data_IF_000959522317
#
_entry.id   IF_000959522317
#
_cell.length_a   1.000
_cell.length_b   1.000
_cell.length_c   1.000
_cell.angle_alpha   90.00
_cell.angle_beta   90.00
_cell.angle_gamma   90.00
#
_symmetry.space_group_name_H-M   'P 1'
#
loop_
_entity.id
_entity.type
_entity.pdbx_description
1 polymer ?
#
# COMPACT_ATOMS: atom_id res chain seq x y z
N UNK A 1 11.74 -15.64 -5.54
CA UNK A 1 11.92 -14.25 -5.22
C UNK A 1 12.86 -14.02 -3.91
N UNK A 2 14.29 -13.94 -3.36
CA UNK A 2 14.48 -13.31 -2.32
C UNK A 2 14.45 -12.54 -1.92
N UNK A 3 13.48 -11.68 -1.38
CA UNK A 3 13.95 -9.92 -1.16
C UNK A 3 15.15 -9.70 -0.58
N UNK A 4 15.36 -10.30 -0.32
CA UNK A 4 16.92 -10.05 0.38
C UNK A 4 18.44 -9.88 -0.78
N UNK A 5 18.24 -10.72 -1.94
CA UNK A 5 19.30 -10.62 -2.94
C UNK A 5 19.03 -9.68 -3.94
N UNK A 6 17.75 -8.91 -3.82
CA UNK A 6 17.47 -8.23 -5.12
C UNK A 6 17.64 -6.72 -4.70
N UNK A 7 17.55 -6.17 -3.39
CA UNK A 7 17.46 -4.92 -2.41
C UNK A 7 18.60 -3.79 -3.67
N UNK A 8 19.21 -4.27 -3.90
CA UNK A 8 20.49 -2.73 -4.09
C UNK A 8 20.34 -2.69 -6.05
N UNK A 9 19.57 -3.43 -6.45
CA UNK A 9 19.96 -3.56 -8.53
C UNK A 9 18.38 -3.38 -8.76
N UNK A 10 17.17 -3.40 -7.91
CA UNK A 10 15.95 -4.29 -8.33
C UNK A 10 15.19 -2.99 -9.63
N UNK A 11 15.33 -1.71 -9.71
CA UNK A 11 14.70 -0.57 -9.99
C UNK A 11 14.64 -0.61 -11.73
N UNK A 12 15.91 -0.93 -12.27
CA UNK A 12 15.89 -1.10 -13.83
C UNK A 12 15.66 -2.98 -13.96
N UNK A 13 15.19 -3.65 -13.11
CA UNK A 13 14.87 -5.07 -13.32
C UNK A 13 13.38 -4.65 -13.12
N UNK A 14 12.23 -3.62 -13.36
CA UNK A 14 10.60 -3.51 -12.89
C UNK A 14 10.49 -4.58 -14.15
N UNK A 15 10.82 -4.40 -15.73
CA UNK A 15 10.49 -5.22 -17.01
C UNK A 15 10.52 -6.37 -16.31
N UNK A 16 11.62 -7.07 -15.88
CA UNK A 16 11.91 -8.22 -15.77
C UNK A 16 11.74 -9.18 -14.20
N UNK A 17 10.81 -8.22 -13.30
CA UNK A 17 9.94 -8.07 -12.34
C UNK A 17 8.78 -8.87 -12.95
N UNK A 18 8.27 -8.13 -14.01
CA UNK A 18 6.92 -8.29 -14.40
C UNK A 18 6.77 -9.28 -15.24
N UNK A 19 8.20 -10.13 -16.03
CA UNK A 19 7.97 -11.29 -16.52
C UNK A 19 7.94 -12.53 -15.08
N UNK A 20 8.34 -12.26 -14.80
CA UNK A 20 9.01 -13.19 -13.36
C UNK A 20 7.67 -13.15 -12.35
N UNK A 21 7.00 -12.56 -12.15
CA UNK A 21 5.86 -12.60 -11.87
C UNK A 21 4.67 -13.27 -12.78
N UNK A 22 4.72 -12.78 -14.14
CA UNK A 22 4.06 -13.50 -14.57
C UNK A 22 4.28 -14.92 -15.01
N UNK A 23 4.94 -15.40 -14.88
CA UNK A 23 5.60 -16.76 -14.87
C UNK A 23 5.60 -17.43 -13.44
N UNK A 24 5.02 -16.70 -12.31
CA UNK A 24 4.99 -17.33 -11.47
C UNK A 24 3.24 -17.19 -10.72
N UNK A 25 2.92 -16.42 -11.44
CA UNK A 25 1.08 -16.15 -11.56
C UNK A 25 0.78 -17.27 -12.67
N UNK A 26 1.06 -17.21 -13.60
CA UNK A 26 0.76 -19.14 -14.58
C UNK A 26 1.53 -20.36 -13.71
N UNK A 27 2.22 -20.59 -13.21
CA UNK A 27 2.50 -21.50 -12.47
C UNK A 27 1.80 -21.51 -11.14
N UNK A 28 1.15 -20.86 -10.81
CA UNK A 28 -0.14 -21.33 -9.70
C UNK A 28 -1.36 -21.55 -10.43
N UNK A 29 -1.72 -21.13 -11.77
CA UNK A 29 -2.87 -21.43 -12.08
C UNK A 29 -2.77 -22.37 -13.08
N UNK A 30 -1.29 -22.87 -13.36
CA UNK A 30 -1.32 -24.47 -13.92
C UNK A 30 -1.24 -25.57 -12.70
N UNK A 31 -1.38 -24.83 -11.36
CA UNK A 31 -1.14 -25.91 -10.03
C UNK A 31 -2.65 -25.71 -9.80
N UNK A 32 -3.55 -25.08 -10.26
CA UNK A 32 -5.05 -25.00 -9.70
C UNK A 32 -5.42 -24.04 -8.82
N UNK A 33 -4.63 -23.35 -8.21
CA UNK A 33 -4.64 -22.38 -7.30
C UNK A 33 -4.86 -20.94 -8.11
N UNK A 34 -6.29 -20.47 -6.88
CA UNK A 34 -6.94 -19.15 -7.19
C UNK A 34 -6.01 -18.39 -6.89
N UNK A 35 -6.15 -17.37 -8.04
CA UNK A 35 -6.03 -15.99 -7.68
C UNK A 35 -6.75 -15.17 -7.36
N UNK A 36 -6.42 -14.17 -6.26
CA UNK A 36 -7.53 -13.12 -6.29
C UNK A 36 -7.11 -12.10 -5.91
N UNK A 37 -7.22 -10.66 -7.39
CA UNK A 37 -6.90 -9.77 -7.16
C UNK A 37 -7.81 -8.49 -6.83
N UNK A 38 -6.89 -7.87 -5.88
CA UNK A 38 -7.34 -6.50 -4.98
C UNK A 38 -6.66 -4.89 -5.11
N UNK A 39 -7.89 -4.23 -5.25
CA UNK A 39 -7.09 -2.56 -5.93
C UNK A 39 -7.16 -1.76 -4.03
N UNK A 40 -7.38 -2.08 -2.84
CA UNK A 40 -7.37 -1.43 -2.09
C UNK A 40 -7.05 -1.90 -0.39
N UNK A 41 -6.36 -1.44 0.60
CA UNK A 41 -5.62 -1.64 1.82
C UNK A 41 -6.81 -2.43 2.86
N UNK A 42 -8.25 -2.26 1.94
CA UNK A 42 -9.23 -2.42 2.99
C UNK A 42 -9.20 -3.94 2.89
N UNK A 43 -8.96 -4.69 1.82
CA UNK A 43 -9.29 -5.61 1.14
C UNK A 43 -8.97 -6.88 2.32
N UNK A 44 -10.05 -7.68 2.93
CA UNK A 44 -9.46 -8.69 3.55
C UNK A 44 -9.14 -9.87 3.36
N UNK A 45 -7.73 -9.87 2.98
CA UNK A 45 -7.11 -11.14 2.42
C UNK A 45 -7.08 -12.24 2.85
N UNK A 46 -7.07 -12.65 4.45
CA UNK A 46 -7.13 -13.29 5.10
C UNK A 46 -8.36 -14.30 4.63
N UNK A 47 -9.51 -13.70 4.32
CA UNK A 47 -10.38 -14.59 3.86
C UNK A 47 -10.06 -15.58 2.51
N UNK A 48 -9.62 -15.00 1.81
CA UNK A 48 -8.92 -15.20 0.02
C UNK A 48 -7.85 -16.63 0.34
N UNK A 49 -6.92 -16.15 1.37
CA UNK A 49 -5.61 -16.71 2.06
C UNK A 49 -6.30 -18.17 2.89
N UNK A 50 -7.00 -18.00 3.67
CA UNK A 50 -7.84 -19.01 4.14
C UNK A 50 -8.49 -20.45 3.07
N UNK A 51 -8.91 -19.66 1.99
CA UNK A 51 -9.04 -20.73 0.89
C UNK A 51 -8.00 -21.53 0.38
N UNK A 52 -6.68 -20.90 0.46
CA UNK A 52 -5.57 -21.33 -0.57
C UNK A 52 -5.42 -20.95 -1.88
N UNK A 53 -5.86 -19.47 -1.53
CA UNK A 53 -5.99 -18.30 -2.85
C UNK A 53 -4.56 -17.25 -2.94
N UNK A 54 -3.66 -17.68 -3.85
CA UNK A 54 -2.84 -16.32 -3.83
C UNK A 54 -3.44 -15.16 -3.92
N UNK A 55 -3.14 -14.15 -3.33
CA UNK A 55 -3.90 -12.24 -3.43
C UNK A 55 -2.75 -11.74 -3.83
N UNK A 56 -3.30 -11.40 -4.38
CA UNK A 56 -2.51 -9.84 -5.67
C UNK A 56 -2.73 -8.77 -5.83
N UNK A 57 -2.12 -7.56 -5.77
CA UNK A 57 -2.36 -6.49 -6.10
C UNK A 57 -2.36 -5.94 -7.44
N UNK A 58 -3.80 -4.82 -7.79
CA UNK A 58 -3.61 -4.63 -8.68
C UNK A 58 -3.88 -2.93 -9.24
N UNK A 59 -3.18 -2.25 -8.23
CA UNK A 59 -2.55 -0.81 -7.91
C UNK A 59 -1.71 -0.69 -9.39
N UNK A 60 -2.07 -0.12 -10.57
CA UNK A 60 -1.10 -0.09 -11.56
C UNK A 60 -0.76 1.73 -11.21
N UNK A 61 0.58 1.84 -11.09
CA UNK A 61 1.40 3.26 -11.04
C UNK A 61 2.16 3.58 -12.21
N UNK A 62 1.96 3.42 -13.56
CA UNK A 62 2.69 3.79 -14.65
C UNK A 62 1.75 4.47 -15.73
N UNK A 63 2.00 5.69 -16.34
CA UNK A 63 1.28 6.39 -17.38
C UNK A 63 0.89 5.63 -18.64
N UNK A 64 1.82 4.32 -19.11
CA UNK A 64 1.69 3.86 -20.19
C UNK A 64 0.44 3.84 -20.43
N UNK A 65 -0.60 2.78 -20.00
CA UNK A 65 -1.93 2.74 -20.48
C UNK A 65 -2.84 3.60 -20.07
N UNK A 66 -2.63 4.74 -19.64
CA UNK A 66 -3.65 5.63 -19.23
C UNK A 66 -4.35 5.88 -20.60
N UNK A 67 -3.60 6.39 -22.23
CA UNK A 67 -4.40 6.61 -23.31
C UNK A 67 -5.64 5.71 -23.61
N UNK A 68 -5.37 4.70 -23.43
CA UNK A 68 -6.45 3.68 -23.47
C UNK A 68 -7.65 3.52 -22.90
N UNK A 69 -7.14 4.30 -21.36
CA UNK A 69 -7.97 4.24 -20.32
C UNK A 69 -9.01 5.50 -20.69
N UNK A 70 -8.37 6.41 -21.09
CA UNK A 70 -8.88 7.83 -21.76
C UNK A 70 -9.76 7.43 -22.66
N UNK A 71 -10.06 6.65 -23.61
CA UNK A 71 -11.01 6.26 -23.90
C UNK A 71 -12.63 6.58 -23.85
N UNK A 72 -12.61 5.86 -22.62
CA UNK A 72 -13.87 5.41 -21.76
C UNK A 72 -13.61 6.23 -20.40
N UNK A 73 -13.06 6.51 -19.94
CA UNK A 73 -12.78 7.40 -19.22
C UNK A 73 -12.40 9.29 -19.11
N UNK A 74 -12.99 10.02 -18.25
CA UNK A 74 -13.18 11.54 -18.25
C UNK A 74 -11.23 11.65 -18.02
N UNK A 75 -10.71 12.70 -19.07
CA UNK A 75 -9.01 12.92 -18.74
C UNK A 75 -8.72 13.66 -17.30
N UNK A 76 -9.62 14.64 -16.96
CA UNK A 76 -9.57 15.08 -15.49
C UNK A 76 -9.65 14.06 -14.89
N UNK A 77 -9.48 12.60 -14.47
CA UNK A 77 -9.39 11.66 -13.27
C UNK A 77 -8.11 11.39 -12.81
N UNK A 78 -8.11 10.66 -11.77
CA UNK A 78 -6.82 10.47 -10.96
C UNK A 78 -5.97 9.09 -11.71
N UNK A 79 -4.69 9.52 -11.91
CA UNK A 79 -4.15 8.84 -12.68
C UNK A 79 -4.03 7.66 -12.34
N UNK A 80 -4.35 7.17 -10.80
CA UNK A 80 -4.26 5.84 -10.48
C UNK A 80 -5.33 4.75 -11.24
N UNK A 81 -6.55 5.58 -11.11
CA UNK A 81 -7.83 5.04 -11.51
C UNK A 81 -7.23 4.85 -13.27
N UNK A 82 -7.02 5.80 -13.97
CA UNK A 82 -7.10 5.69 -15.35
C UNK A 82 -5.89 4.59 -15.57
N UNK A 83 -4.86 4.38 -14.84
CA UNK A 83 -3.60 3.78 -15.02
C UNK A 83 -4.15 1.80 -14.87
N UNK A 84 -4.67 1.79 -13.72
CA UNK A 84 -5.19 0.57 -13.17
C UNK A 84 -6.51 -0.05 -14.44
N UNK A 85 -7.13 1.01 -14.63
CA UNK A 85 -8.33 0.76 -15.64
C UNK A 85 -7.86 0.09 -16.67
N UNK A 86 -6.72 1.22 -17.20
CA UNK A 86 -6.16 0.78 -18.78
C UNK A 86 -5.27 -0.58 -18.95
N UNK A 87 -4.68 -1.20 -17.68
CA UNK A 87 -3.98 -2.49 -17.56
C UNK A 87 -4.71 -3.13 -17.93
N UNK A 88 -5.89 -3.28 -16.83
CA UNK A 88 -6.57 -3.71 -17.07
C UNK A 88 -7.59 -4.49 -18.62
N UNK A 89 -7.73 -3.27 -19.24
CA UNK A 89 -8.33 -3.27 -20.52
C UNK A 89 -7.93 -3.87 -21.43
N UNK A 90 -6.19 -3.54 -21.34
CA UNK A 90 -5.15 -3.88 -22.30
C UNK A 90 -4.71 -5.13 -22.47
N UNK A 91 -4.68 -5.69 -21.25
CA UNK A 91 -4.11 -7.06 -20.77
C UNK A 91 -2.45 -6.99 -20.41
N UNK A 92 -2.74 -6.08 -20.43
CA UNK A 92 -1.17 -5.78 -20.26
C UNK A 92 -0.21 -5.95 -18.51
N UNK A 93 -1.58 -6.01 -17.73
CA UNK A 93 -1.11 -6.62 -16.20
C UNK A 93 -1.50 -8.18 -16.32
N UNK A 94 -0.27 -9.18 -16.01
CA UNK A 94 -0.40 -9.97 -15.74
C UNK A 94 -1.13 -10.82 -14.62
N UNK A 95 -1.28 -9.88 -13.60
CA UNK A 95 -1.97 -10.50 -12.56
C UNK A 95 -3.15 -10.20 -12.37
N UNK A 96 -3.77 -8.89 -13.02
CA UNK A 96 -5.35 -8.39 -13.41
C UNK A 96 -5.64 -9.93 -14.49
N UNK A 97 -4.87 -10.35 -15.28
CA UNK A 97 -4.99 -11.39 -16.60
C UNK A 97 -5.87 -12.51 -15.92
N UNK A 98 -4.87 -13.32 -14.97
CA UNK A 98 -4.96 -14.44 -14.35
C UNK A 98 -5.91 -14.44 -13.33
N UNK A 99 -6.31 -13.14 -12.59
CA UNK A 99 -7.11 -12.74 -11.34
C UNK A 99 -8.67 -14.00 -11.77
N UNK A 100 -8.86 -14.79 -10.96
CA UNK A 100 -10.36 -15.18 -11.18
C UNK A 100 -11.53 -14.54 -10.85
N UNK A 101 -11.09 -13.79 -9.67
CA UNK A 101 -12.18 -12.53 -9.56
C UNK A 101 -11.12 -11.25 -9.04
N UNK A 102 -11.78 -10.36 -9.62
CA UNK A 102 -10.95 -8.96 -8.63
C UNK A 102 -12.18 -8.84 -7.70
N UNK A 103 -11.31 -8.04 -6.38
CA UNK A 103 -12.54 -7.07 -5.24
C UNK A 103 -12.25 -5.85 -5.76
N UNK A 104 -13.33 -5.41 -5.28
CA UNK A 104 -13.05 -3.98 -4.96
C UNK A 104 -13.68 -3.28 -4.25
N UNK A 105 -13.47 -2.50 -3.18
CA UNK A 105 -14.28 -1.62 -2.17
C UNK A 105 -14.41 -0.10 -2.41
N UNK A 106 -15.55 -0.30 -1.92
CA UNK A 106 -16.40 1.53 -2.76
C UNK A 106 -15.91 2.50 -1.47
N UNK A 107 -14.30 2.81 -2.21
CA UNK A 107 -13.78 4.02 -1.68
C UNK A 107 -13.94 5.21 -2.31
N UNK A 108 -13.16 5.82 -3.14
CA UNK A 108 -14.03 7.09 -3.90
C UNK A 108 -14.73 6.80 -5.51
N UNK A 109 -15.63 7.79 -5.83
CA UNK A 109 -16.39 7.80 -6.43
C UNK A 109 -15.78 6.90 -7.80
N UNK A 110 -14.48 7.50 -8.34
CA UNK A 110 -14.08 7.46 -9.32
C UNK A 110 -13.41 5.28 -9.42
N UNK A 111 -13.70 5.62 -8.69
CA UNK A 111 -13.16 3.67 -8.03
C UNK A 111 -14.45 3.21 -8.10
N UNK A 112 -15.63 3.21 -7.57
CA UNK A 112 -16.42 2.89 -7.60
C UNK A 112 -17.26 2.80 -9.25
N UNK A 113 -17.06 3.60 -9.95
CA UNK A 113 -17.67 3.25 -11.19
C UNK A 113 -16.46 2.34 -12.26
N UNK A 114 -15.19 2.59 -11.81
CA UNK A 114 -13.91 2.14 -12.49
C UNK A 114 -14.50 0.59 -12.04
N UNK A 115 -14.57 0.00 -11.12
CA UNK A 115 -14.99 -1.48 -11.20
C UNK A 115 -16.39 -1.80 -12.14
N UNK A 116 -17.44 -1.17 -11.90
CA UNK A 116 -19.03 -0.95 -12.52
C UNK A 116 -18.35 -1.63 -14.34
N UNK A 117 -17.71 -0.43 -14.63
CA UNK A 117 -16.84 -1.06 -16.16
C UNK A 117 -16.30 -1.80 -16.08
N UNK A 118 -15.48 -2.67 -14.92
CA UNK A 118 -14.39 -3.68 -15.14
C UNK A 118 -15.58 -4.79 -15.19
N UNK A 119 -16.55 -4.50 -14.65
CA UNK A 119 -17.89 -5.84 -14.69
C UNK A 119 -17.81 -6.47 -16.13
N UNK A 120 -17.65 -5.27 -17.30
CA UNK A 120 -18.01 -5.85 -18.16
C UNK A 120 -17.47 -6.91 -19.16
N UNK A 121 -16.20 -6.74 -18.52
CA UNK A 121 -15.25 -8.12 -19.41
C UNK A 121 -14.39 -8.34 -18.46
N UNK A 122 -14.47 -8.56 -16.55
CA UNK A 122 -14.16 -9.46 -15.68
C UNK A 122 -14.67 -9.36 -14.25
N UNK A 123 -14.66 -10.24 -13.89
CA UNK A 123 -15.54 -11.03 -13.26
C UNK A 123 -15.36 -9.82 -11.76
N UNK A 124 -16.10 -8.95 -11.10
CA UNK A 124 -15.84 -8.15 -10.02
C UNK A 124 -16.29 -8.15 -9.43
N UNK A 125 -16.09 -8.44 -7.95
CA UNK A 125 -16.87 -8.66 -6.47
C UNK A 125 -16.27 -7.09 -5.57
N UNK A 126 -18.08 -6.47 -5.48
CA UNK A 126 -17.87 -5.27 -4.64
C UNK A 126 -18.16 -5.21 -3.39
N UNK A 127 -17.00 -4.73 -2.51
CA UNK A 127 -17.34 -4.22 -1.11
C UNK A 127 -17.93 -3.34 -1.00
N UNK A 128 -19.15 -3.43 0.03
CA UNK A 128 -19.36 -1.93 0.63
C UNK A 128 -18.92 -1.28 1.15
N UNK A 129 -17.71 -0.65 1.54
CA UNK A 129 -16.51 0.13 2.30
C UNK A 129 -17.24 0.95 3.64
N UNK A 130 -17.67 0.70 4.50
CA UNK A 130 -18.35 2.20 5.32
C UNK A 130 -17.75 3.06 5.03
N UNK A 131 -17.64 4.34 4.95
CA UNK A 131 -16.96 5.09 4.77
C UNK A 131 -17.23 6.12 6.00
N UNK A 132 -16.63 5.27 7.30
CA UNK A 132 -17.14 5.75 8.56
C UNK A 132 -16.26 5.02 9.88
N UNK A 133 -15.62 5.55 10.75
CA UNK A 133 -14.86 4.32 11.64
C UNK A 133 -15.39 4.24 13.07
N UNK A 134 -17.30 4.75 12.97
CA UNK A 134 -17.84 4.45 14.03
C UNK A 134 -18.23 3.18 14.23
N UNK A 135 -18.42 2.93 15.54
CA UNK A 135 -18.73 1.59 16.24
C UNK A 135 -19.77 1.13 15.74
N UNK A 136 -20.92 1.91 15.46
CA UNK A 136 -22.40 1.65 14.51
C UNK A 136 -22.09 0.87 13.05
N UNK A 137 -21.03 1.37 12.47
CA UNK A 137 -21.11 0.84 11.43
C UNK A 137 -19.95 -0.66 11.35
N UNK A 138 -19.34 -1.35 12.28
CA UNK A 138 -18.54 -2.07 11.87
C UNK A 138 -19.23 -3.71 11.97
N UNK A 139 -20.33 -3.56 12.38
CA UNK A 139 -21.61 -4.78 11.58
C UNK A 139 -21.93 -5.21 10.58
N UNK A 140 -21.85 -3.41 10.30
CA UNK A 140 -21.88 -3.49 8.65
C UNK A 140 -21.07 -3.82 7.47
N UNK A 141 -19.45 -3.61 7.71
CA UNK A 141 -18.06 -4.24 7.26
C UNK A 141 -17.78 -5.91 7.44
N UNK A 142 -18.16 -5.91 8.97
CA UNK A 142 -18.33 -7.71 9.09
C UNK A 142 -19.49 -8.35 8.32
N UNK A 143 -20.33 -7.84 8.28
CA UNK A 143 -21.62 -8.76 6.97
C UNK A 143 -20.53 -8.34 5.78
N UNK A 144 -20.24 -7.44 5.34
CA UNK A 144 -19.53 -7.44 4.21
C UNK A 144 -18.30 -8.73 3.92
N UNK A 145 -17.41 -8.66 4.70
CA UNK A 145 -16.69 -9.38 4.97
C UNK A 145 -16.80 -11.20 4.94
N UNK A 146 -18.52 -11.43 5.63
CA UNK A 146 -19.19 -12.68 5.25
C UNK A 146 -19.81 -13.10 3.90
N UNK A 147 -20.33 -11.85 3.73
CA UNK A 147 -20.52 -12.03 1.98
C UNK A 147 -19.43 -12.06 1.27
N UNK A 148 -18.34 -11.43 1.27
CA UNK A 148 -17.62 -12.24 0.22
C UNK A 148 -16.53 -13.40 0.50
N UNK A 149 -16.74 -13.42 1.93
CA UNK A 149 -17.11 -15.37 2.56
C UNK A 149 -17.61 -16.21 1.48
N UNK A 150 -19.03 -15.85 1.86
CA UNK A 150 -20.08 -16.99 0.93
C UNK A 150 -19.89 -17.18 -0.13
N UNK A 151 -19.34 -16.07 -1.19
CA UNK A 151 -19.10 -15.70 -2.43
C UNK A 151 -18.35 -17.05 -2.91
N UNK A 152 -17.21 -16.64 -2.10
CA UNK A 152 -15.78 -17.30 -2.39
C UNK A 152 -16.00 -18.92 -2.43
N UNK A 153 -16.69 -19.32 -1.24
CA UNK A 153 -17.38 -20.47 -0.98
C UNK A 153 -18.19 -21.15 -2.10
N UNK A 154 -18.96 -20.65 -2.61
CA UNK A 154 -19.98 -20.49 -3.68
C UNK A 154 -19.27 -20.93 -4.74
N UNK A 155 -18.37 -19.52 -5.40
CA UNK A 155 -17.58 -19.83 -6.74
C UNK A 155 -16.76 -20.89 -6.73
N UNK A 156 -16.25 -21.68 -5.41
CA UNK A 156 -15.00 -22.56 -5.92
C UNK A 156 -15.22 -23.48 -5.41
N UNK A 157 -16.90 -23.53 -4.87
CA UNK A 157 -17.55 -24.91 -4.44
C UNK A 157 -16.97 -25.77 -3.36
N UNK A 158 -15.98 -24.99 -2.33
CA UNK A 158 -15.24 -24.83 -1.09
C UNK A 158 -15.99 -24.55 -0.47
N UNK A 159 -16.02 -25.09 1.33
CA UNK A 159 -15.82 -24.40 2.47
C UNK A 159 -14.42 -23.40 3.38
N UNK A 160 -15.11 -22.45 3.57
CA UNK A 160 -13.91 -21.83 4.20
C UNK A 160 -14.22 -22.27 5.78
N UNK A 161 -13.60 -22.65 6.57
CA UNK A 161 -13.77 -22.81 8.20
C UNK A 161 -12.84 -21.88 9.08
N UNK A 162 -13.66 -21.65 9.99
CA UNK A 162 -13.00 -20.38 10.50
C UNK A 162 -11.67 -20.74 10.92
N UNK A 163 -11.12 -22.04 11.33
CA UNK A 163 -9.94 -22.63 11.60
C UNK A 163 -8.79 -22.02 10.55
N UNK A 164 -9.23 -22.57 9.38
CA UNK A 164 -8.61 -22.18 7.79
C UNK A 164 -8.40 -19.89 7.99
N UNK A 165 -9.25 -19.46 8.76
CA UNK A 165 -9.44 -17.83 8.84
C UNK A 165 -8.31 -17.78 9.60
N UNK A 166 -8.20 -18.24 11.02
CA UNK A 166 -7.78 -18.01 12.05
C UNK A 166 -5.97 -18.54 11.38
N UNK A 167 -5.38 -19.29 10.99
CA UNK A 167 -4.35 -19.51 10.01
C UNK A 167 -4.04 -18.60 9.62
N UNK A 168 -4.73 -18.18 8.68
CA UNK A 168 -4.34 -17.17 7.73
C UNK A 168 -4.24 -15.63 8.48
N UNK A 169 -4.87 -15.43 9.31
CA UNK A 169 -4.88 -14.13 10.55
C UNK A 169 -3.16 -14.02 10.58
N UNK A 170 -3.53 -15.41 11.36
CA UNK A 170 -2.11 -15.46 11.88
C UNK A 170 -0.45 -15.00 11.33
N UNK A 171 -0.27 -15.89 10.21
CA UNK A 171 0.19 -15.75 9.04
C UNK A 171 0.41 -14.19 8.74
N UNK A 172 -0.78 -13.87 8.49
CA UNK A 172 -0.30 -11.97 8.19
C UNK A 172 -0.30 -11.35 9.29
N UNK A 173 -0.57 -11.32 10.67
CA UNK A 173 -0.13 -10.67 11.20
C UNK A 173 2.00 -11.00 11.29
N UNK A 174 2.04 -12.43 11.66
CA UNK A 174 3.46 -12.38 11.59
C UNK A 174 4.02 -11.50 10.52
N UNK A 175 3.71 -11.47 9.09
CA UNK A 175 4.15 -11.11 8.01
C UNK A 175 4.02 -9.33 8.08
N UNK A 176 3.00 -8.84 8.61
CA UNK A 176 2.85 -7.37 9.52
C UNK A 176 4.05 -7.12 10.89
N UNK A 177 3.80 -7.61 11.70
CA UNK A 177 5.04 -7.72 12.58
C UNK A 177 6.26 -7.77 11.81
N UNK A 178 6.75 -8.39 11.27
CA UNK A 178 8.46 -8.51 11.00
C UNK A 178 8.54 -7.36 10.07
N UNK A 179 7.37 -6.84 8.85
CA UNK A 179 7.29 -5.55 8.22
C UNK A 179 7.52 -4.46 9.12
N UNK A 180 6.72 -4.04 10.60
CA UNK A 180 6.85 -3.34 11.17
C UNK A 180 8.36 -3.37 11.90
N UNK A 181 9.17 -4.74 11.96
CA UNK A 181 9.98 -4.27 12.53
C UNK A 181 11.30 -3.94 11.82
N UNK A 182 11.03 -4.26 10.28
CA UNK A 182 12.14 -3.33 9.44
C UNK A 182 11.75 -2.00 9.52
N UNK A 183 10.54 -1.42 9.71
CA UNK A 183 10.54 -0.03 9.71
C UNK A 183 11.12 0.25 10.98
N UNK A 184 10.80 -0.51 12.29
CA UNK A 184 11.59 0.34 13.36
C UNK A 184 13.18 0.79 13.22
N UNK A 185 14.00 -0.07 12.15
CA UNK A 185 15.64 -0.03 12.16
C UNK A 185 15.23 2.05 11.80
N UNK A 186 14.70 2.48 10.82
CA UNK A 186 14.73 3.74 10.83
C UNK A 186 14.71 4.58 11.95
N UNK A 187 13.98 4.52 13.03
CA UNK A 187 13.92 5.26 13.92
C UNK A 187 15.53 5.38 14.55
N UNK A 188 16.89 4.43 14.26
CA UNK A 188 18.21 4.90 14.42
C UNK A 188 18.27 6.65 13.82
N UNK A 189 19.22 6.93 14.30
CA UNK A 189 19.70 8.73 13.83
C UNK A 189 21.02 8.40 14.50
N UNK A 190 21.93 8.63 12.92
CA UNK A 190 21.46 8.86 11.82
C UNK A 190 20.72 6.88 11.80
N UNK A 191 20.05 7.00 10.29
CA UNK A 191 19.28 6.43 9.62
C UNK A 191 20.12 4.89 9.10
N UNK A 192 20.06 4.16 9.45
CA UNK A 192 20.91 2.80 8.87
C UNK A 192 20.98 2.34 7.14
N UNK A 193 19.85 2.66 6.69
CA UNK A 193 19.51 2.71 5.67
C UNK A 193 18.98 3.47 4.80
N UNK A 194 19.07 4.39 3.18
CA UNK A 194 18.11 4.76 2.60
C UNK A 194 16.22 4.84 2.66
N UNK A 195 15.60 5.38 2.42
CA UNK A 195 14.50 5.71 2.27
C UNK A 195 13.81 5.01 1.21
N UNK A 196 14.76 5.08 0.26
CA UNK A 196 14.45 4.23 -0.94
C UNK A 196 14.59 2.97 -0.92
N UNK A 197 15.72 1.66 -0.05
CA UNK A 197 15.58 0.48 0.00
C UNK A 197 14.58 0.29 1.09
N UNK A 198 14.16 1.25 2.08
CA UNK A 198 13.06 0.81 2.58
C UNK A 198 11.59 0.87 1.58
N UNK A 199 11.60 1.90 1.11
CA UNK A 199 10.29 1.58 -0.05
C UNK A 199 10.36 0.16 -1.33
N UNK A 200 11.70 -0.03 -1.63
CA UNK A 200 12.31 -1.10 -2.33
C UNK A 200 11.27 -2.71 -1.46
N UNK A 201 11.21 -2.50 -0.13
CA UNK A 201 11.12 -3.69 0.34
C UNK A 201 9.49 -3.84 0.57
N UNK A 202 9.21 -2.56 0.87
CA UNK A 202 7.70 -2.31 0.98
C UNK A 202 6.74 -2.68 0.23
N UNK A 203 6.87 -2.10 -1.43
CA UNK A 203 6.62 -2.43 -2.82
C UNK A 203 6.79 -3.77 -2.91
N UNK A 204 7.86 -4.23 -3.09
CA UNK A 204 8.26 -5.35 -3.50
C UNK A 204 7.44 -6.57 -2.66
N UNK A 205 7.19 -6.75 -1.00
CA UNK A 205 6.62 -7.33 -0.48
C UNK A 205 4.94 -7.74 -0.80
N UNK A 206 4.37 -6.76 -1.67
CA UNK A 206 3.25 -6.76 -2.38
C UNK A 206 2.70 -7.81 -3.28
N UNK A 207 4.44 -7.68 -3.79
CA UNK A 207 4.23 -8.89 -5.17
C UNK A 207 4.39 -10.30 -4.74
N UNK A 208 5.18 -10.42 -3.53
CA UNK A 208 5.65 -11.80 -3.39
C UNK A 208 4.24 -12.48 -2.92
N UNK A 209 4.27 -13.57 -4.07
CA UNK A 209 2.54 -14.49 -3.82
C UNK A 209 2.92 -15.12 -3.19
N UNK A 210 3.66 -16.27 -2.97
CA UNK A 210 4.15 -16.76 -1.58
C UNK A 210 4.45 -16.15 -0.36
N UNK A 211 3.53 -15.54 0.55
CA UNK A 211 3.62 -15.03 2.11
C UNK A 211 4.21 -15.68 3.02
N UNK A 212 4.08 -16.77 2.85
CA UNK A 212 4.64 -18.11 3.80
C UNK A 212 6.55 -17.52 4.34
N UNK A 213 6.65 -17.19 2.92
CA UNK A 213 8.23 -16.50 3.45
C UNK A 213 8.54 -15.15 3.71
N UNK A 214 7.80 -14.35 3.57
CA UNK A 214 7.96 -12.81 3.82
C UNK A 214 8.43 -12.58 5.02
N UNK A 215 8.04 -13.23 6.40
CA UNK A 215 8.02 -12.73 7.58
C UNK A 215 10.07 -13.25 8.03
N UNK A 216 10.13 -14.44 7.48
CA UNK A 216 11.34 -14.99 7.48
C UNK A 216 12.86 -14.00 7.00
N UNK A 217 12.61 -13.88 5.53
CA UNK A 217 13.21 -13.30 4.81
C UNK A 217 13.28 -11.45 5.04
N UNK A 218 12.35 -11.10 5.60
CA UNK A 218 12.56 -9.62 6.02
C UNK A 218 13.03 -9.54 7.88
N UNK A 219 12.64 -10.74 8.56
CA UNK A 219 13.46 -11.12 9.93
C UNK A 219 14.78 -10.91 9.60
N UNK A 220 15.63 -11.79 8.39
CA UNK A 220 16.69 -11.93 8.20
C UNK A 220 17.18 -10.73 7.67
N UNK A 221 16.92 -9.61 6.83
CA UNK A 221 17.01 -8.47 6.26
C UNK A 221 17.07 -7.57 7.48
N UNK A 222 16.37 -7.34 8.25
CA UNK A 222 16.04 -6.55 9.66
C UNK A 222 17.49 -6.85 10.63
N UNK A 223 17.50 -8.03 10.90
CA UNK A 223 18.63 -8.58 11.77
C UNK A 223 19.82 -8.30 11.10
N UNK A 224 20.36 -8.23 9.83
CA UNK A 224 21.45 -7.69 9.19
C UNK A 224 21.85 -6.48 8.94
N UNK A 225 20.67 -5.42 8.78
CA UNK A 225 20.79 -3.97 8.72
C UNK A 225 21.75 -3.64 10.37
N UNK A 226 20.55 -4.17 11.13
CA UNK A 226 21.19 -4.01 12.95
C UNK A 226 22.41 -4.59 12.79
N UNK A 227 23.04 -5.36 12.62
CA UNK A 227 23.80 -5.79 12.84
C UNK A 227 25.52 -4.55 12.01
N UNK A 228 24.79 -4.48 10.92
CA UNK A 228 25.97 -3.30 10.31
C UNK A 228 25.53 -2.25 10.93
N UNK A 229 24.88 -1.98 11.09
CA UNK A 229 24.63 -0.27 11.73
C UNK A 229 25.24 -0.70 13.08
N UNK A 230 25.27 -1.50 13.84
CA UNK A 230 26.29 -1.94 14.95
C UNK A 230 27.88 -1.74 14.97
N UNK A 231 28.12 -1.97 13.45
CA UNK A 231 29.46 -2.28 13.24
C UNK A 231 29.85 -0.72 12.37
N UNK A 232 28.95 0.09 12.35
CA UNK A 232 28.95 1.48 11.81
C UNK A 232 28.79 2.09 10.12
N UNK A 233 28.37 1.15 9.76
CA UNK A 233 27.47 1.42 8.69
C UNK A 233 26.03 2.36 8.91
N UNK A 234 25.85 3.32 8.48
CA UNK A 234 24.70 3.78 8.42
C UNK A 234 25.13 5.28 7.33
N UNK A 235 23.91 6.04 6.97
CA UNK A 235 23.91 7.27 6.30
C UNK A 235 24.59 8.24 7.46
N UNK A 236 24.89 9.53 6.75
CA UNK A 236 25.11 10.60 7.21
C UNK A 236 23.64 10.86 8.01
N UNK A 237 23.67 12.23 8.86
CA UNK A 237 22.77 13.02 9.68
C UNK A 237 22.71 13.55 8.79
N UNK A 238 21.06 13.73 8.72
CA UNK A 238 19.90 14.57 7.40
C UNK A 238 18.80 15.16 7.93
N UNK A 239 18.19 15.72 7.45
CA UNK A 239 16.75 15.84 7.76
C UNK A 239 15.88 14.85 7.32
N UNK A 240 15.33 14.50 8.66
CA UNK A 240 14.60 13.42 8.54
C UNK A 240 12.84 13.69 7.73
N UNK A 241 12.26 12.81 6.63
CA UNK A 241 11.44 12.91 6.20
C UNK A 241 10.45 12.08 6.11
N UNK A 242 9.34 12.48 6.35
CA UNK A 242 8.06 11.23 6.76
C UNK A 242 6.86 11.49 5.25
N UNK A 243 7.24 10.99 4.18
CA UNK A 243 5.93 10.87 3.30
C UNK A 243 4.73 10.21 3.75
N UNK A 244 3.33 10.96 3.20
CA UNK A 244 1.96 10.70 3.44
C UNK A 244 1.32 11.25 1.91
N UNK A 245 -0.01 10.38 2.25
CA UNK A 245 -0.49 11.33 0.88
C UNK A 245 -1.20 9.48 0.27
N UNK A 246 -1.19 9.85 -1.20
CA UNK A 246 -1.59 8.93 -1.93
C UNK A 246 -1.01 7.60 -1.91
N UNK A 247 -1.27 6.56 -2.66
CA UNK A 247 -0.61 5.04 -2.43
C UNK A 247 0.60 4.74 -2.89
N UNK A 248 1.54 4.45 -2.12
CA UNK A 248 3.54 4.47 -2.92
C UNK A 248 3.21 3.33 -4.21
N UNK A 249 4.25 4.19 -5.18
CA UNK A 249 4.57 3.46 -6.45
C UNK A 249 5.11 4.17 -6.92
N UNK A 250 5.37 4.05 -7.91
CA UNK A 250 5.65 4.76 -9.19
C UNK A 250 6.20 6.79 -9.62
N UNK A 251 4.99 6.98 -8.25
CA UNK A 251 4.84 8.71 -8.47
C UNK A 251 6.28 8.76 -6.65
N UNK A 252 6.10 7.85 -6.20
CA UNK A 252 6.10 8.20 -4.70
C UNK A 252 8.50 8.24 -4.84
N UNK A 253 8.81 7.21 -5.92
CA UNK A 253 10.03 6.99 -6.31
C UNK A 253 10.97 8.50 -6.46
N UNK A 254 10.08 9.25 -7.45
CA UNK A 254 10.77 10.23 -7.79
C UNK A 254 10.73 11.29 -6.71
N UNK A 255 9.85 11.12 -5.69
CA UNK A 255 9.26 12.35 -4.48
C UNK A 255 10.48 11.66 -3.26
N UNK A 256 11.13 10.32 -3.45
CA UNK A 256 12.12 9.94 -2.76
C UNK A 256 13.67 10.31 -3.21
N UNK A 257 13.48 9.97 -4.31
CA UNK A 257 14.80 10.78 -4.98
C UNK A 257 15.06 11.87 -5.12
N UNK A 258 14.02 13.00 -5.11
CA UNK A 258 14.04 14.35 -5.02
C UNK A 258 14.41 14.77 -3.63
N UNK A 259 14.36 14.06 -2.51
CA UNK A 259 13.93 14.30 -0.90
C UNK A 259 16.00 13.67 -0.85
N UNK A 260 16.19 12.61 -1.30
CA UNK A 260 17.93 12.11 -0.89
C UNK A 260 18.77 13.17 -1.61
N UNK A 261 18.42 13.20 -2.45
CA UNK A 261 19.70 13.58 -3.74
C UNK A 261 19.96 15.11 -3.38
N UNK A 262 18.72 16.08 -2.68
CA UNK A 262 18.98 17.26 -1.77
C UNK A 262 19.25 17.27 -0.29
N UNK A 263 20.01 15.88 -0.32
CA UNK A 263 20.68 16.04 1.52
C UNK A 263 19.37 15.73 2.06
N UNK A 264 18.34 15.77 2.34
CA UNK A 264 17.21 14.87 3.68
C UNK A 264 17.41 13.12 3.24
N UNK A 265 16.75 12.73 4.34
CA UNK A 265 16.49 11.03 4.23
C UNK A 265 14.70 10.67 4.67
N UNK A 266 14.05 9.66 3.34
CA UNK A 266 12.99 9.60 3.84
C UNK A 266 12.95 8.02 5.29
N UNK A 267 12.56 8.67 6.38
CA UNK A 267 12.88 7.28 7.28
C UNK A 267 11.43 7.53 7.34
N UNK A 268 10.11 7.09 6.84
CA UNK A 268 8.61 6.14 7.13
C UNK A 268 7.81 6.35 5.88
N UNK A 269 6.54 6.17 5.73
CA UNK A 269 5.52 5.92 4.82
C UNK A 269 4.31 5.91 5.55
N UNK A 270 3.73 6.84 5.50
CA UNK A 270 2.40 6.95 5.84
C UNK A 270 1.20 6.05 5.13
N UNK A 271 1.64 6.21 3.66
CA UNK A 271 0.62 5.57 2.75
C UNK A 271 0.32 4.20 2.78
N UNK A 272 -0.58 3.94 1.86
CA UNK A 272 -1.39 2.58 1.70
C UNK A 272 -0.44 1.42 1.64
N UNK A 273 0.93 1.02 2.01
CA UNK A 273 1.76 0.05 1.58
C UNK A 273 2.55 0.57 2.47
N UNK A 274 2.35 1.36 2.95
CA UNK A 274 3.10 1.85 4.37
C UNK A 274 2.96 1.87 5.33
N UNK A 275 2.83 2.36 6.30
CA UNK A 275 2.44 1.87 7.60
C UNK A 275 0.62 1.84 7.91
N UNK A 276 0.26 2.35 6.80
CA UNK A 276 -1.70 1.98 7.22
C UNK A 276 -1.61 0.61 7.22
N UNK A 277 -0.68 0.17 6.09
CA UNK A 277 -1.17 -1.96 5.59
C UNK A 277 -0.58 -2.63 7.06
N UNK A 278 0.15 -1.83 7.66
CA UNK A 278 1.12 -2.69 8.57
C UNK A 278 0.32 -2.59 10.58
N UNK A 279 0.37 -1.26 10.32
CA UNK A 279 0.46 -0.63 12.06
C UNK A 279 -0.37 -1.18 12.43
N UNK A 280 -1.67 -1.71 12.45
CA UNK A 280 -2.58 -2.56 13.61
C UNK A 280 -2.70 -4.27 13.11
N UNK A 281 -2.34 -5.03 14.22
CA UNK A 281 -2.91 -6.75 14.16
C UNK A 281 -3.64 -6.92 14.27
N UNK A 282 -4.43 -8.23 13.96
CA UNK A 282 -6.36 -8.61 13.87
C UNK A 282 -5.72 -9.58 15.34
N UNK A 283 -6.70 -8.80 16.26
CA UNK A 283 -6.33 -9.92 17.79
C UNK A 283 -7.02 -11.42 17.28
N UNK A 284 -5.45 -12.29 17.56
CA UNK A 284 -5.60 -13.62 16.90
C UNK A 284 -6.67 -14.48 18.26
N UNK A 285 -6.90 -13.73 19.21
CA UNK A 285 -7.29 -14.39 20.66
C UNK A 285 -8.84 -13.91 20.39
N UNK A 286 -9.23 -13.67 19.41
CA UNK A 286 -10.81 -12.61 19.39
C UNK A 286 -11.78 -13.69 19.86
N UNK A 287 -12.74 -14.21 20.31
CA UNK A 287 -13.68 -14.66 20.30
C UNK A 287 -14.61 -15.24 19.10
N UNK A 288 -14.61 -13.66 18.43
CA UNK A 288 -15.26 -14.00 16.93
C UNK A 288 -13.92 -13.09 16.01
N UNK A 289 -13.57 -13.88 15.27
CA UNK A 289 -12.43 -13.45 14.18
C UNK A 289 -12.80 -12.94 13.52
N UNK A 290 -13.92 -12.79 12.48
CA UNK A 290 -14.56 -11.89 11.85
C UNK A 290 -14.56 -10.52 12.22
N UNK A 291 -15.65 -10.34 13.11
CA UNK A 291 -15.21 -9.15 14.14
C UNK A 291 -13.62 -8.41 14.33
N UNK A 292 -12.78 -9.27 14.61
CA UNK A 292 -11.44 -8.85 14.93
C UNK A 292 -11.33 -8.38 13.71
N UNK A 293 -10.98 -9.07 12.48
CA UNK A 293 -10.70 -8.51 10.95
C UNK A 293 -11.35 -7.45 10.55
N UNK A 294 -12.75 -7.51 10.72
CA UNK A 294 -13.66 -6.05 10.83
C UNK A 294 -13.09 -4.84 11.45
N UNK A 295 -12.69 -5.12 12.60
CA UNK A 295 -12.32 -4.17 13.32
C UNK A 295 -10.78 -3.31 12.87
N UNK A 296 -10.12 -4.75 12.51
CA UNK A 296 -8.48 -4.07 12.03
C UNK A 296 -8.42 -3.59 10.98
N UNK A 297 -9.58 -3.95 9.86
CA UNK A 297 -9.67 -3.10 8.46
C UNK A 297 -10.45 -1.92 8.54
N UNK A 298 -11.38 -1.67 9.31
CA UNK A 298 -12.13 -0.02 9.71
C UNK A 298 -10.93 0.26 10.55
N UNK A 299 -10.35 0.65 10.85
CA UNK A 299 -9.54 1.05 11.65
C UNK A 299 -8.39 2.00 10.91
N UNK A 300 -8.26 1.44 9.34
CA UNK A 300 -7.16 2.06 8.68
C UNK A 300 -7.64 3.50 8.46
N UNK A 301 -7.15 4.82 8.68
CA UNK A 301 -6.96 6.12 8.37
C UNK A 301 -6.73 6.24 6.55
N UNK A 302 -7.83 5.97 5.97
CA UNK A 302 -8.15 6.17 4.57
C UNK A 302 -8.32 7.88 4.08
N UNK A 303 -8.69 8.72 3.59
CA UNK A 303 -8.95 10.26 3.19
C UNK A 303 -10.51 9.76 2.91
N UNK A 304 -10.74 8.56 2.57
CA UNK A 304 -12.15 8.30 2.07
C UNK A 304 -13.33 8.35 3.58
N UNK A 305 -12.75 8.36 4.79
CA UNK A 305 -13.55 8.16 5.96
C UNK A 305 -13.71 9.48 6.50
N UNK A 306 -14.72 9.83 6.97
CA UNK A 306 -15.70 11.02 7.35
C UNK A 306 -16.19 10.84 8.93
N UNK A 307 -15.45 11.28 10.37
CA UNK A 307 -14.48 11.76 9.94
C UNK A 307 -13.30 10.93 10.04
N UNK A 308 -11.85 11.73 9.94
CA UNK A 308 -10.48 10.38 9.83
C UNK A 308 -9.73 10.89 10.70
N UNK A 309 -10.41 10.64 12.39
CA UNK A 309 -9.23 10.87 13.26
C UNK A 309 -7.95 9.55 13.53
N UNK A 310 -8.14 8.60 12.86
CA UNK A 310 -6.81 7.43 12.98
C UNK A 310 -5.96 7.48 11.82
N UNK A 311 -5.93 8.36 10.95
CA UNK A 311 -5.06 9.41 10.20
C UNK A 311 -4.06 10.19 10.79
N UNK A 312 -4.60 11.10 11.67
CA UNK A 312 -4.32 12.06 12.46
C UNK A 312 -3.03 11.58 13.77
N UNK A 313 -3.59 10.17 13.95
CA UNK A 313 -3.34 9.38 15.07
C UNK A 313 -2.16 8.50 14.71
N UNK A 314 -2.23 8.02 13.51
CA UNK A 314 -0.77 7.34 13.33
C UNK A 314 0.23 8.12 12.69
N UNK A 315 -0.39 9.42 12.30
CA UNK A 315 0.91 10.63 11.46
C UNK A 315 1.67 11.06 12.86
N UNK A 316 0.56 11.28 13.70
CA UNK A 316 1.17 11.62 15.05
C UNK A 316 2.29 10.90 15.29
N UNK A 317 1.96 9.29 15.65
CA UNK A 317 3.07 8.63 16.57
C UNK A 317 4.45 8.44 15.95
N UNK A 318 3.82 8.33 13.87
CA UNK A 318 5.30 8.14 13.48
C UNK A 318 6.00 9.72 13.08
N UNK A 319 5.13 10.76 13.73
CA UNK A 319 6.36 11.75 13.64
C UNK A 319 6.98 11.83 14.48
N UNK A 320 6.30 11.43 15.59
CA UNK A 320 7.09 11.15 16.96
C UNK A 320 8.08 10.27 17.21
N UNK A 321 7.70 8.99 16.93
CA UNK A 321 8.44 7.69 17.17
C UNK A 321 9.76 7.87 15.85
N UNK A 322 10.04 8.30 14.53
CA UNK A 322 10.54 8.36 13.84
C UNK A 322 11.85 10.11 13.63
N UNK A 323 10.94 10.76 14.77
CA UNK A 323 12.21 12.43 15.13
C UNK A 323 11.85 12.41 13.71
N UNK A 324 10.93 13.03 13.30
CA UNK A 324 10.97 13.64 11.54
C UNK A 324 10.66 15.13 11.46
N UNK A 325 11.60 15.60 10.91
CA UNK A 325 11.84 17.06 10.76
C UNK A 325 11.12 17.44 9.55
N UNK A 326 10.41 16.83 8.55
CA UNK A 326 9.54 17.55 8.20
C UNK A 326 8.57 16.58 7.30
N UNK A 327 7.09 16.82 6.97
CA UNK A 327 6.12 15.98 6.62
C UNK A 327 6.08 16.54 4.68
N UNK A 328 6.45 15.54 3.89
CA UNK A 328 5.36 15.73 2.56
C UNK A 328 4.95 14.95 2.48
N UNK A 329 3.89 15.39 1.57
CA UNK A 329 2.29 14.90 1.30
C UNK A 329 2.29 14.97 -0.32
N UNK A 330 2.14 13.80 -0.59
CA UNK A 330 2.09 12.86 -2.13
C UNK A 330 0.52 13.00 -2.40
N UNK A 331 0.52 14.22 -3.22
CA UNK A 331 -1.23 13.51 -3.96
C UNK A 331 -1.22 13.56 -5.12
N UNK A 332 -1.89 12.92 -5.67
CA UNK A 332 -1.90 12.66 -7.35
C UNK A 332 -3.19 13.62 -7.90
N UNK A 333 -2.78 13.50 -8.99
CA UNK A 333 -3.31 14.82 -9.90
C UNK A 333 -5.01 14.48 -9.91
N UNK A 334 -5.64 15.34 -9.40
CA UNK A 334 -7.21 14.79 -9.42
C UNK A 334 -7.63 13.58 -8.30
N UNK A 335 -7.02 13.49 -7.48
CA UNK A 335 -6.92 12.83 -6.20
C UNK A 335 -8.24 13.80 -5.23
N UNK A 336 -9.53 13.44 -5.51
CA UNK A 336 -9.90 15.08 -4.92
C UNK A 336 -9.91 14.55 -3.49
N UNK A 337 -10.14 13.14 -3.03
CA UNK A 337 -10.21 12.62 -1.18
C UNK A 337 -9.39 13.13 -0.83
N UNK A 338 -7.79 12.97 -1.49
CA UNK A 338 -6.60 13.32 -0.83
C UNK A 338 -6.71 14.83 -0.82
N UNK A 339 -6.80 15.29 -2.23
CA UNK A 339 -6.29 16.79 -1.86
C UNK A 339 -7.31 17.54 -1.05
N UNK A 340 -8.87 17.36 -0.71
CA UNK A 340 -9.07 17.82 0.56
C UNK A 340 -8.74 17.94 1.34
N UNK A 341 -8.32 16.81 1.87
CA UNK A 341 -7.73 16.17 3.08
C UNK A 341 -6.37 16.45 3.31
N UNK A 342 -6.33 17.42 2.36
CA UNK A 342 -4.56 18.41 2.66
C UNK A 342 -4.24 19.14 3.89
N UNK A 343 -5.91 20.11 3.91
CA UNK A 343 -6.14 21.48 4.33
C UNK A 343 -5.89 20.46 6.23
N UNK A 344 -6.55 19.33 6.39
CA UNK A 344 -6.78 18.37 8.00
C UNK A 344 -5.30 18.07 7.98
N UNK A 345 -4.31 17.57 7.43
CA UNK A 345 -3.19 17.15 7.62
C UNK A 345 -2.11 18.61 7.56
N UNK A 346 -1.91 19.52 6.82
CA UNK A 346 -1.34 20.57 6.58
C UNK A 346 -1.12 21.36 8.38
N UNK A 347 -2.69 21.84 8.67
CA UNK A 347 -3.26 22.06 10.39
C UNK A 347 -2.37 20.92 11.13
N UNK A 348 -3.01 19.54 11.18
CA UNK A 348 -2.00 18.96 12.25
C UNK A 348 -0.22 19.16 12.21
N UNK A 349 -0.04 19.23 11.14
CA UNK A 349 1.62 19.30 11.23
C UNK A 349 2.10 20.12 11.76
N UNK A 350 1.49 21.07 11.24
CA UNK A 350 2.11 23.05 11.43
C UNK A 350 1.28 23.56 12.84
N UNK A 351 -0.03 23.03 12.96
CA UNK A 351 -0.13 23.81 14.40
C UNK A 351 0.02 23.12 15.37
N UNK A 352 -0.09 21.18 15.32
CA UNK A 352 -0.32 19.87 16.54
C UNK A 352 1.23 20.01 16.63
N UNK A 353 1.71 19.48 15.51
CA UNK A 353 3.54 19.05 15.87
C UNK A 353 4.01 19.93 15.80
N UNK A 354 3.75 21.28 15.32
CA UNK A 354 4.96 22.40 15.10
C UNK A 354 6.09 22.05 14.24
N UNK A 355 5.86 21.48 13.14
CA UNK A 355 7.44 21.10 12.13
C UNK A 355 6.78 21.52 10.71
N UNK A 356 7.86 21.11 9.91
CA UNK A 356 7.38 22.17 8.55
C UNK A 356 6.41 21.00 7.60
N UNK A 357 5.58 21.43 6.89
CA UNK A 357 4.77 20.92 5.99
C UNK A 357 4.80 21.10 4.60
N UNK A 358 5.21 20.09 3.69
CA UNK A 358 4.49 20.64 2.26
C UNK A 358 4.13 19.56 1.58
N UNK A 359 3.28 20.33 0.79
CA UNK A 359 1.76 19.06 -0.72
C UNK A 359 2.84 19.39 -1.78
N UNK A 360 2.59 18.56 -2.61
CA UNK A 360 3.28 18.01 -3.94
C UNK A 360 2.02 17.53 -4.63
N UNK A 361 1.67 18.10 -5.57
CA UNK A 361 0.82 17.36 -6.58
C UNK A 361 1.63 16.88 -7.62
N UNK A 362 1.34 15.51 -8.32
CA UNK A 362 1.97 14.85 -8.97
C UNK A 362 1.58 14.06 -9.75
N UNK A 363 1.52 13.27 -10.90
CA UNK A 363 1.22 12.10 -11.60
C UNK A 363 2.67 11.00 -12.17
N UNK A 364 2.03 9.78 -12.94
CA UNK A 364 2.94 8.64 -13.48
C UNK A 364 4.38 9.28 -14.43
N UNK A 365 3.63 10.90 -15.18
CA UNK A 365 4.94 11.36 -15.82
C UNK A 365 5.88 11.60 -15.34
N UNK A 366 7.39 11.71 -16.16
CA UNK A 366 8.18 12.20 -15.77
C UNK A 366 8.61 13.78 -15.89
N UNK A 367 7.22 14.42 -16.63
CA UNK A 367 7.58 15.54 -16.93
C UNK A 367 7.55 16.92 -15.96
N UNK A 368 7.13 16.31 -14.61
CA UNK A 368 7.15 16.99 -13.83
C UNK A 368 9.06 17.06 -12.70
N UNK A 369 9.59 16.22 -12.88
CA UNK A 369 10.47 16.12 -11.66
C UNK A 369 11.22 16.94 -11.77
N UNK A 370 12.00 18.04 -12.79
CA UNK A 370 12.71 19.38 -12.16
C UNK A 370 11.61 20.24 -11.44
N UNK A 371 10.73 20.85 -11.82
CA UNK A 371 9.78 21.04 -10.40
C UNK A 371 9.98 20.68 -9.41
N UNK A 372 9.55 19.52 -9.20
CA UNK A 372 9.20 18.44 -7.72
C UNK A 372 10.66 19.17 -7.31
N UNK A 373 11.59 18.78 -7.91
CA UNK A 373 13.24 18.42 -7.40
C UNK A 373 13.89 19.91 -6.68
N UNK A 374 13.19 21.20 -7.63
CA UNK A 374 13.63 22.44 -7.37
C UNK A 374 12.75 22.83 -5.88
N UNK A 375 11.45 22.07 -5.52
CA UNK A 375 10.65 22.56 -4.73
C UNK A 375 10.90 21.68 -3.16
N UNK A 376 11.09 20.53 -3.75
CA UNK A 376 11.70 19.44 -2.54
C UNK A 376 13.15 20.00 -2.07
N UNK A 377 14.34 20.73 -2.93
CA UNK A 377 15.21 21.07 -2.39
C UNK A 377 14.96 22.59 -1.03
N UNK A 378 14.20 23.57 -2.10
CA UNK A 378 13.69 24.40 -1.52
C UNK A 378 13.32 24.12 0.13
N UNK A 379 12.76 22.92 0.21
CA UNK A 379 12.04 22.34 1.57
C UNK A 379 12.96 22.04 2.74
N UNK A 380 14.10 20.81 1.93
CA UNK A 380 14.22 20.27 2.54
C UNK A 380 16.06 21.32 3.26
N UNK A 381 16.03 22.35 2.47
CA UNK A 381 17.23 23.48 2.48
C UNK A 381 16.51 24.39 3.79
N UNK A 382 15.11 24.26 4.53
CA UNK A 382 14.31 24.99 5.27
C UNK A 382 14.49 24.33 6.71
N UNK A 383 15.08 22.65 6.64
CA UNK A 383 15.13 21.86 7.77
C UNK A 383 16.26 22.14 8.95
#
# INVERSE_FOLDING_TARGET
MEIIKDLPEVFEEFAEQRQKSFLAVKQLKDKGIPVIGSYCTYFPKEIAMAMGAATVSLCSTSDETIPAAEKDLPRNLCPLIKSSYGFAKTDKCPFFYFSDVVVGETTCDGKKKMYEYMGEFKEVFIMELPQSQKAKVLDLWKAEILRFKEYLEKKFEITITEEQVRKAVKLENEVRTSLKNLYGVMRHDPAPIKGHDLFRVLYGSGFKLDRTLIADEVDALTAKIEKEYAEGKREDKKPRILITGCPIGGATEKIIDAVENNGGIVVTFENCSGAKSIDRLINEDAEDIYQAIAERYLSIGCSVMTPNPNRLELLGRLIDEYKVDGVLEMTLQACHTYNVETLSIRRFVNEEKGIPYMNVETDYSQTDVGQLNTRIAAFIEML
#
